data_IF_310448458150
#
_entry.id   IF_310448458150
#
_cell.length_a   1.000
_cell.length_b   1.000
_cell.length_c   1.000
_cell.angle_alpha   90.00
_cell.angle_beta   90.00
_cell.angle_gamma   90.00
#
_symmetry.space_group_name_H-M   'P 1'
#
loop_
_entity.id
_entity.type
_entity.pdbx_description
1 polymer ?
#
# COMPACT_ATOMS: atom_id res chain seq x y z
N UNK A 1 -30.75 -3.54 16.34
CA UNK A 1 -30.32 -3.36 17.39
C UNK A 1 -29.56 -5.15 17.53
N UNK A 2 -28.68 -5.62 17.95
CA UNK A 2 -28.31 -6.95 18.17
C UNK A 2 -29.28 -7.53 19.68
N UNK A 3 -29.59 -8.54 19.91
CA UNK A 3 -30.13 -9.15 20.81
C UNK A 3 -28.30 -8.90 21.50
N UNK A 4 -28.07 -8.41 22.92
CA UNK A 4 -27.33 -8.48 23.52
C UNK A 4 -26.88 -9.51 24.17
N UNK A 5 -27.75 -10.73 23.82
CA UNK A 5 -27.82 -12.05 24.59
C UNK A 5 -27.07 -12.80 23.93
N UNK A 6 -27.01 -12.40 22.58
CA UNK A 6 -26.49 -13.41 21.20
C UNK A 6 -24.94 -13.26 20.82
N UNK A 7 -24.80 -11.56 21.06
CA UNK A 7 -23.53 -11.34 21.04
C UNK A 7 -22.00 -11.77 22.02
N UNK A 8 -23.28 -11.86 23.29
CA UNK A 8 -22.53 -12.59 24.81
C UNK A 8 -22.40 -14.03 24.35
N UNK A 9 -23.21 -14.81 23.65
CA UNK A 9 -23.25 -16.29 23.33
C UNK A 9 -22.34 -16.45 22.63
N UNK A 10 -22.65 -15.88 21.35
CA UNK A 10 -21.07 -15.68 20.43
C UNK A 10 -19.56 -15.49 20.54
N UNK A 11 -20.06 -14.53 21.57
CA UNK A 11 -18.49 -14.31 22.01
C UNK A 11 -17.77 -15.44 22.95
N UNK A 12 -18.32 -15.94 23.41
CA UNK A 12 -18.14 -16.84 24.52
C UNK A 12 -18.11 -18.45 23.69
N UNK A 13 -18.94 -18.83 22.66
CA UNK A 13 -18.68 -19.76 21.76
C UNK A 13 -17.21 -19.37 20.93
N UNK A 14 -17.02 -18.13 20.71
CA UNK A 14 -15.73 -17.78 19.83
C UNK A 14 -14.33 -18.03 20.87
N UNK A 15 -14.46 -18.05 22.09
CA UNK A 15 -13.64 -18.26 23.02
C UNK A 15 -13.63 -19.79 23.89
N UNK A 16 -14.73 -20.30 23.62
CA UNK A 16 -14.12 -21.54 23.32
C UNK A 16 -13.86 -22.49 22.44
N UNK A 17 -13.96 -21.93 21.17
CA UNK A 17 -13.54 -22.22 19.99
C UNK A 17 -12.27 -22.40 19.66
N UNK A 18 -11.56 -21.18 20.15
CA UNK A 18 -10.53 -21.02 19.71
C UNK A 18 -9.27 -20.62 20.56
N UNK A 19 -9.73 -20.32 21.97
CA UNK A 19 -9.13 -20.46 23.12
C UNK A 19 -8.30 -22.13 23.62
N UNK A 20 -7.29 -21.93 24.60
CA UNK A 20 -6.74 -22.87 24.85
C UNK A 20 -7.39 -24.24 25.75
N UNK A 21 -7.04 -25.19 25.05
CA UNK A 21 -8.22 -26.35 25.33
C UNK A 21 -9.54 -26.72 24.32
N UNK A 22 -9.25 -25.91 23.14
CA UNK A 22 -10.33 -25.47 22.05
C UNK A 22 -10.87 -26.88 21.31
N UNK A 23 -11.76 -26.55 21.63
CA UNK A 23 -12.93 -27.91 21.14
C UNK A 23 -14.49 -27.18 21.33
N UNK A 24 -15.03 -27.90 20.04
CA UNK A 24 -16.60 -26.79 20.41
C UNK A 24 -17.31 -28.74 20.28
N UNK A 25 -18.22 -29.14 21.32
CA UNK A 25 -19.64 -30.22 20.63
C UNK A 25 -19.70 -29.60 19.68
N UNK A 26 -19.96 -30.73 18.82
CA UNK A 26 -21.01 -30.76 17.84
C UNK A 26 -22.15 -29.77 17.32
N UNK A 27 -22.88 -29.72 18.51
CA UNK A 27 -24.34 -28.89 19.39
C UNK A 27 -23.78 -27.26 19.21
N UNK A 28 -22.48 -27.51 19.77
CA UNK A 28 -21.79 -25.75 20.19
C UNK A 28 -21.28 -25.38 18.71
N UNK A 29 -21.03 -26.50 17.85
CA UNK A 29 -20.59 -26.12 16.61
C UNK A 29 -21.22 -25.55 15.95
N UNK A 30 -22.10 -26.40 15.68
CA UNK A 30 -23.88 -25.74 14.73
C UNK A 30 -24.43 -24.43 15.47
N UNK A 31 -24.30 -24.45 16.74
CA UNK A 31 -24.76 -23.03 17.27
C UNK A 31 -24.25 -22.04 16.60
N UNK A 32 -22.62 -22.00 16.92
CA UNK A 32 -21.52 -21.07 16.19
C UNK A 32 -21.91 -20.25 15.00
N UNK A 33 -22.22 -21.63 14.23
CA UNK A 33 -22.52 -21.00 12.63
C UNK A 33 -23.67 -21.09 12.33
N UNK A 34 -24.39 -21.21 13.35
CA UNK A 34 -25.86 -20.08 13.38
C UNK A 34 -26.20 -18.94 13.39
N UNK A 35 -25.06 -18.51 14.56
CA UNK A 35 -24.93 -17.33 14.91
C UNK A 35 -23.93 -16.22 14.35
N UNK A 36 -23.47 -16.70 13.50
CA UNK A 36 -22.60 -16.09 12.48
C UNK A 36 -23.35 -15.96 11.13
N UNK A 37 -24.33 -16.87 10.47
CA UNK A 37 -24.94 -16.78 9.66
C UNK A 37 -26.16 -16.15 9.71
N UNK A 38 -26.70 -15.76 10.99
CA UNK A 38 -27.60 -14.70 11.64
C UNK A 38 -26.90 -13.61 11.97
N UNK A 39 -25.93 -12.52 12.03
CA UNK A 39 -25.21 -11.79 12.06
C UNK A 39 -24.96 -11.44 10.30
N UNK A 40 -24.82 -12.71 9.36
CA UNK A 40 -24.48 -12.28 8.04
C UNK A 40 -25.94 -11.57 7.46
N UNK A 41 -26.50 -12.53 7.82
CA UNK A 41 -28.19 -11.92 7.24
C UNK A 41 -28.44 -10.82 8.16
N UNK A 42 -28.41 -10.09 8.56
CA UNK A 42 -28.52 -9.13 9.91
C UNK A 42 -27.86 -8.11 9.19
N UNK A 43 -26.67 -7.95 8.73
CA UNK A 43 -25.91 -7.37 8.29
C UNK A 43 -26.35 -6.81 6.95
N UNK A 44 -26.46 -8.09 5.63
CA UNK A 44 -26.69 -8.25 4.64
C UNK A 44 -28.03 -7.23 4.48
N UNK A 45 -28.90 -7.56 5.37
CA UNK A 45 -30.46 -6.78 5.56
C UNK A 45 -30.14 -4.82 5.47
N UNK A 46 -29.51 -4.91 6.88
CA UNK A 46 -29.20 -3.66 7.39
C UNK A 46 -28.24 -2.52 6.12
N UNK A 47 -27.72 -3.55 4.79
CA UNK A 47 -27.10 -2.40 4.18
C UNK A 47 -28.06 -2.18 3.00
N UNK A 48 -29.37 -3.44 2.97
CA UNK A 48 -30.20 -3.35 1.50
C UNK A 48 -31.21 -2.15 2.11
N UNK A 49 -31.50 -1.90 3.65
CA UNK A 49 -32.36 -0.55 3.70
C UNK A 49 -31.56 0.80 3.18
N UNK A 50 -30.35 0.63 3.18
CA UNK A 50 -29.60 2.30 3.37
C UNK A 50 -28.63 2.51 1.88
N UNK A 51 -29.34 1.94 0.70
CA UNK A 51 -28.94 2.27 -0.67
C UNK A 51 -29.79 1.63 -1.65
N UNK A 52 -30.47 2.73 -2.88
CA UNK A 52 -30.97 1.91 -3.65
C UNK A 52 -30.26 0.95 -4.60
N UNK A 53 -30.77 -0.28 -4.82
CA UNK A 53 -30.09 -1.12 -5.56
C UNK A 53 -29.72 -0.80 -6.84
N UNK A 54 -28.72 -1.16 -7.43
CA UNK A 54 -27.58 -0.83 -8.55
C UNK A 54 -27.61 -2.74 -8.84
N UNK A 55 -28.50 -2.69 -10.26
CA UNK A 55 -28.92 -4.20 -10.91
C UNK A 55 -27.48 -4.74 -10.96
N UNK A 56 -27.24 -5.93 -11.22
CA UNK A 56 -25.92 -6.20 -11.17
C UNK A 56 -26.08 -6.60 -12.83
N UNK A 57 -24.72 -6.06 -13.23
CA UNK A 57 -24.12 -6.47 -14.23
C UNK A 57 -23.71 -7.66 -14.36
N UNK A 58 -24.30 -8.63 -15.14
CA UNK A 58 -23.85 -10.06 -16.01
C UNK A 58 -22.60 -9.84 -17.05
N UNK A 59 -21.52 -10.19 -16.55
CA UNK A 59 -20.75 -10.10 -17.83
C UNK A 59 -20.93 -11.32 -18.64
N UNK A 60 -21.57 -10.77 -20.03
CA UNK A 60 -21.81 -12.08 -21.04
C UNK A 60 -20.49 -12.06 -21.55
N UNK A 61 -20.66 -13.64 -21.56
CA UNK A 61 -19.51 -14.31 -22.18
C UNK A 61 -19.62 -14.11 -23.54
N UNK A 62 -18.25 -13.32 -24.10
CA UNK A 62 -17.81 -13.59 -25.61
C UNK A 62 -16.75 -14.67 -26.08
N UNK A 63 -16.63 -15.26 -25.86
CA UNK A 63 -15.94 -16.60 -26.84
C UNK A 63 -15.19 -15.92 -28.05
N UNK A 64 -13.87 -16.08 -28.58
CA UNK A 64 -12.87 -16.45 -29.40
C UNK A 64 -12.79 -14.62 -29.66
N UNK A 65 -11.61 -14.41 -30.53
CA UNK A 65 -10.41 -14.55 -31.00
C UNK A 65 -9.30 -14.54 -30.79
N UNK A 66 -8.65 -15.42 -30.80
CA UNK A 66 -6.66 -15.24 -31.19
C UNK A 66 -6.46 -15.40 -32.54
N UNK A 67 -5.41 -15.11 -32.92
CA UNK A 67 -4.53 -14.85 -33.93
C UNK A 67 -3.79 -13.44 -34.26
N UNK A 68 -2.76 -13.24 -35.11
CA UNK A 68 -1.50 -13.93 -34.75
C UNK A 68 -0.05 -12.60 -34.82
N UNK A 69 0.98 -12.71 -34.38
CA UNK A 69 2.00 -12.05 -34.15
C UNK A 69 2.70 -12.43 -35.86
N UNK A 70 2.23 -11.62 -37.21
CA UNK A 70 3.14 -11.38 -37.98
C UNK A 70 4.04 -10.79 -38.45
N UNK A 71 5.71 -10.95 -38.69
CA UNK A 71 6.69 -10.40 -38.61
C UNK A 71 6.56 -9.57 -40.26
N UNK A 72 7.04 -8.32 -39.92
CA UNK A 72 7.76 -7.56 -41.20
C UNK A 72 8.83 -7.06 -40.79
N UNK A 73 10.50 -7.57 -40.58
CA UNK A 73 11.27 -6.59 -40.75
C UNK A 73 11.74 -5.93 -42.16
N UNK A 74 12.44 -4.62 -42.50
CA UNK A 74 12.96 -4.44 -43.47
C UNK A 74 12.72 -3.41 -44.28
N UNK A 75 13.57 -2.47 -44.76
CA UNK A 75 14.29 -1.48 -44.92
C UNK A 75 14.14 0.00 -45.15
N UNK A 76 15.11 1.00 -44.78
CA UNK A 76 16.12 1.43 -45.33
C UNK A 76 15.82 2.92 -45.72
N UNK A 77 16.18 3.91 -44.68
CA UNK A 77 16.90 5.25 -44.95
C UNK A 77 16.96 6.09 -46.00
N UNK A 78 17.80 7.45 -46.15
CA UNK A 78 16.92 8.74 -45.21
C UNK A 78 17.11 9.18 -47.08
N UNK A 79 16.30 10.57 -46.97
CA UNK A 79 16.84 11.64 -48.47
C UNK A 79 16.08 13.00 -47.55
N UNK A 80 17.49 14.09 -47.91
CA UNK A 80 17.34 15.16 -47.88
C UNK A 80 16.62 15.38 -49.12
N UNK A 81 15.95 17.26 -48.71
CA UNK A 81 16.07 17.73 -49.68
C UNK A 81 16.72 18.65 -49.86
N UNK A 82 17.94 19.08 -50.85
CA UNK A 82 18.13 20.89 -51.06
C UNK A 82 17.60 21.14 -52.29
N UNK A 83 17.47 22.56 -52.21
CA UNK A 83 17.28 23.52 -53.20
C UNK A 83 17.94 24.58 -53.38
N UNK A 84 19.24 25.21 -53.52
CA UNK A 84 20.26 25.75 -54.76
C UNK A 84 19.54 27.14 -54.61
N UNK A 85 20.30 28.08 -54.05
CA UNK A 85 21.42 28.92 -54.70
C UNK A 85 21.30 29.61 -55.66
N UNK A 86 21.59 30.91 -55.90
CA UNK A 86 22.88 31.55 -56.75
C UNK A 86 23.58 32.62 -55.92
N UNK A 87 24.55 33.22 -56.68
CA UNK A 87 25.90 33.49 -56.28
C UNK A 87 26.19 34.46 -57.20
N UNK A 88 26.34 35.62 -56.65
CA UNK A 88 27.31 36.81 -57.68
C UNK A 88 28.29 37.43 -56.95
N UNK A 89 29.42 37.71 -57.11
CA UNK A 89 30.45 37.87 -56.37
C UNK A 89 31.14 39.45 -56.82
N UNK A 90 32.00 40.47 -56.28
CA UNK A 90 32.83 41.17 -56.78
C UNK A 90 32.75 42.53 -55.36
N UNK A 91 34.01 42.66 -54.18
CA UNK A 91 34.79 43.52 -54.40
C UNK A 91 34.54 45.16 -54.71
N UNK A 92 35.34 45.82 -53.36
CA UNK A 92 36.30 46.84 -53.80
C UNK A 92 36.23 47.77 -52.31
N UNK A 93 36.95 48.54 -51.96
CA UNK A 93 37.42 49.39 -51.27
C UNK A 93 36.47 50.71 -50.56
N UNK A 94 36.02 51.45 -50.10
CA UNK A 94 35.86 52.87 -49.93
C UNK A 94 35.46 53.11 -48.55
N UNK A 95 36.59 53.61 -47.98
CA UNK A 95 36.76 54.20 -46.63
C UNK A 95 35.89 55.90 -46.64
N UNK A 96 34.93 56.04 -46.01
CA UNK A 96 34.18 57.38 -45.77
C UNK A 96 34.03 57.05 -44.30
N UNK A 97 34.12 58.05 -43.63
CA UNK A 97 34.04 59.05 -42.71
C UNK A 97 32.90 59.76 -42.54
N UNK A 98 31.63 58.84 -41.81
CA UNK A 98 30.49 59.62 -41.83
C UNK A 98 29.92 59.31 -40.04
N UNK A 99 30.00 60.75 -39.22
CA UNK A 99 29.49 61.03 -37.99
C UNK A 99 28.24 60.57 -37.91
N UNK A 100 28.22 59.74 -37.23
CA UNK A 100 27.05 59.30 -36.10
C UNK A 100 26.62 60.96 -35.22
N UNK A 101 24.90 61.29 -36.07
CA UNK A 101 24.75 62.06 -34.94
C UNK A 101 24.27 61.98 -33.35
N UNK A 102 24.78 61.39 -32.53
CA UNK A 102 24.21 61.98 -31.02
C UNK A 102 23.13 62.62 -31.07
N UNK A 103 22.23 61.36 -30.99
CA UNK A 103 20.69 62.06 -30.89
C UNK A 103 19.70 61.23 -31.23
N UNK A 104 20.24 59.98 -30.54
CA UNK A 104 19.02 58.83 -30.52
C UNK A 104 19.53 58.49 -28.91
N UNK A 105 19.49 59.05 -27.88
CA UNK A 105 20.20 58.77 -26.33
C UNK A 105 18.73 59.24 -25.65
N UNK A 106 17.90 59.76 -25.90
CA UNK A 106 16.65 60.30 -25.02
C UNK A 106 15.11 59.76 -25.44
N UNK A 107 15.34 58.95 -26.11
CA UNK A 107 14.19 58.49 -26.57
C UNK A 107 13.51 56.76 -26.22
N UNK A 108 14.78 56.32 -25.44
CA UNK A 108 14.43 54.86 -25.38
C UNK A 108 14.33 54.50 -23.45
N UNK A 109 14.62 55.65 -23.04
CA UNK A 109 13.59 55.53 -21.88
C UNK A 109 12.57 55.22 -21.24
N UNK A 110 11.58 56.10 -22.14
CA UNK A 110 9.88 55.74 -21.75
C UNK A 110 9.86 54.17 -22.51
N UNK A 111 10.60 53.44 -23.09
CA UNK A 111 10.23 52.57 -23.59
C UNK A 111 10.81 51.13 -22.60
N UNK A 112 11.91 51.08 -22.10
CA UNK A 112 12.23 50.35 -21.04
C UNK A 112 11.19 50.43 -20.00
N UNK A 113 10.21 51.23 -19.60
CA UNK A 113 9.59 51.27 -18.61
C UNK A 113 8.31 50.50 -18.46
N UNK A 114 7.56 50.96 -20.02
CA UNK A 114 6.96 50.15 -20.66
C UNK A 114 7.20 48.48 -20.87
N UNK A 115 8.33 47.70 -20.78
CA UNK A 115 8.44 46.69 -20.56
C UNK A 115 8.64 46.33 -19.21
N UNK A 116 8.98 47.03 -18.53
CA UNK A 116 9.46 46.46 -16.69
C UNK A 116 7.69 46.70 -16.50
N UNK A 117 6.98 47.45 -16.86
CA UNK A 117 5.33 47.52 -16.36
C UNK A 117 4.69 45.83 -16.44
N UNK A 118 4.84 45.55 -17.91
CA UNK A 118 4.29 44.55 -18.48
C UNK A 118 4.87 43.35 -18.15
N UNK A 119 6.19 43.16 -17.67
CA UNK A 119 6.70 42.07 -16.92
C UNK A 119 6.49 42.06 -15.49
N UNK A 120 6.06 43.46 -15.07
CA UNK A 120 5.29 43.48 -13.28
C UNK A 120 4.03 42.84 -13.71
N UNK A 121 3.48 43.10 -14.49
CA UNK A 121 2.04 42.78 -14.72
C UNK A 121 2.03 41.57 -15.00
N UNK A 122 2.81 40.76 -15.88
CA UNK A 122 2.72 39.89 -16.52
C UNK A 122 3.47 38.73 -15.14
N UNK A 123 3.86 39.09 -14.38
CA UNK A 123 4.67 38.10 -12.87
C UNK A 123 3.54 37.99 -11.73
N UNK A 124 2.78 39.13 -11.91
CA UNK A 124 1.98 39.79 -10.67
C UNK A 124 0.82 38.54 -10.71
N UNK A 125 0.35 38.58 -12.03
CA UNK A 125 -0.88 38.02 -12.71
C UNK A 125 -1.03 36.65 -13.08
N UNK A 126 0.38 35.82 -13.26
CA UNK A 126 0.59 34.85 -13.54
C UNK A 126 0.96 33.77 -11.76
N UNK A 127 1.53 34.33 -10.98
CA UNK A 127 1.47 34.08 -9.50
C UNK A 127 0.10 34.02 -9.06
N UNK A 128 -1.12 34.92 -9.32
CA UNK A 128 -2.21 34.74 -8.82
C UNK A 128 -3.50 33.56 -9.22
N UNK A 129 -2.99 33.37 -10.78
CA UNK A 129 -4.17 32.50 -11.51
C UNK A 129 -3.23 31.07 -10.94
N UNK A 130 -2.34 30.43 -11.24
CA UNK A 130 -1.38 29.02 -10.93
C UNK A 130 -1.23 28.76 -9.54
N UNK A 131 -1.22 29.83 -8.59
CA UNK A 131 -0.80 29.48 -6.99
C UNK A 131 -1.66 28.96 -6.14
N UNK A 132 -3.14 28.71 -6.36
CA UNK A 132 -3.89 28.98 -5.51
C UNK A 132 -5.09 27.56 -5.41
N UNK A 133 -3.89 26.60 -5.78
CA UNK A 133 -4.77 24.93 -6.06
C UNK A 133 -4.05 23.97 -4.78
N UNK A 134 -2.43 24.66 -4.27
CA UNK A 134 -2.06 24.00 -3.35
C UNK A 134 -2.00 24.13 -1.63
N UNK A 135 -2.34 22.72 -1.07
CA UNK A 135 -2.04 23.16 0.35
C UNK A 135 -1.04 23.82 0.56
N UNK A 136 -1.06 24.60 1.81
CA UNK A 136 0.11 25.26 2.28
C UNK A 136 1.24 24.35 2.50
N UNK A 137 2.62 25.19 1.82
CA UNK A 137 3.92 24.65 1.65
C UNK A 137 4.21 24.34 3.01
N UNK A 138 4.46 22.97 3.50
CA UNK A 138 5.19 22.74 4.38
C UNK A 138 6.64 22.82 5.07
N UNK A 139 6.90 23.96 5.34
CA UNK A 139 7.81 24.56 6.05
C UNK A 139 9.20 23.03 6.24
N UNK A 140 9.70 22.50 5.47
CA UNK A 140 10.90 21.77 5.45
C UNK A 140 12.34 22.36 6.22
N UNK A 141 12.85 21.17 6.87
CA UNK A 141 14.56 22.01 7.81
C UNK A 141 15.40 21.72 6.68
N UNK A 142 16.20 22.30 6.44
CA UNK A 142 17.34 22.11 5.93
C UNK A 142 18.11 20.38 6.12
N UNK A 143 18.15 19.57 6.34
CA UNK A 143 18.02 18.31 6.22
C UNK A 143 16.47 17.31 5.34
N UNK A 144 15.53 18.09 5.94
CA UNK A 144 14.66 16.90 5.08
C UNK A 144 14.81 17.66 3.23
N UNK A 145 14.91 18.86 3.60
CA UNK A 145 14.97 19.33 2.16
C UNK A 145 16.49 18.61 1.35
N UNK A 146 17.25 18.21 1.82
CA UNK A 146 18.28 17.57 1.18
C UNK A 146 17.84 16.00 1.27
N UNK A 147 16.71 15.58 1.67
CA UNK A 147 16.26 13.72 1.53
C UNK A 147 15.29 13.99 0.04
N UNK A 148 14.78 15.66 0.12
CA UNK A 148 13.58 15.61 -0.83
C UNK A 148 14.57 15.88 -2.49
N UNK A 149 15.84 16.09 -1.89
CA UNK A 149 16.83 16.30 -3.01
C UNK A 149 17.40 14.73 -3.81
N UNK A 150 17.24 13.96 -2.97
CA UNK A 150 17.99 13.05 -2.75
C UNK A 150 16.73 11.99 -3.66
N UNK A 151 15.82 11.93 -2.66
CA UNK A 151 14.72 11.47 -3.71
C UNK A 151 14.36 11.85 -4.84
N UNK A 152 14.39 12.67 -5.41
CA UNK A 152 14.53 13.43 -6.91
C UNK A 152 15.44 13.10 -7.69
N UNK A 153 16.73 12.56 -7.29
CA UNK A 153 17.96 12.52 -8.00
C UNK A 153 17.72 10.89 -8.56
N UNK A 154 17.02 10.01 -7.92
CA UNK A 154 16.72 8.98 -8.35
C UNK A 154 16.29 8.84 -9.31
N UNK A 155 15.48 9.66 -9.87
CA UNK A 155 14.83 9.57 -11.31
C UNK A 155 13.25 8.84 -10.95
N UNK A 156 12.94 8.71 -10.34
CA UNK A 156 11.68 7.70 -9.77
C UNK A 156 10.40 8.42 -10.17
N UNK A 157 10.14 10.03 -10.00
CA UNK A 157 9.18 10.48 -10.12
C UNK A 157 9.47 11.27 -10.90
N UNK A 158 8.24 11.98 -11.67
CA UNK A 158 7.84 13.08 -12.70
C UNK A 158 8.65 14.09 -12.06
N UNK A 159 9.14 15.20 -13.07
CA UNK A 159 9.70 15.99 -12.57
C UNK A 159 9.32 17.04 -12.26
N UNK A 160 9.56 17.85 -10.99
CA UNK A 160 8.62 18.86 -9.90
C UNK A 160 7.19 18.32 -9.51
N UNK A 161 6.99 16.68 -9.52
CA UNK A 161 5.82 16.28 -9.22
C UNK A 161 5.81 16.61 -7.59
N UNK A 162 7.27 16.17 -7.07
CA UNK A 162 7.48 15.90 -5.29
C UNK A 162 7.37 17.04 -4.85
N UNK A 163 6.21 16.69 -4.00
CA UNK A 163 5.78 18.02 -2.84
C UNK A 163 5.64 17.43 -1.58
N UNK A 164 6.15 18.02 -0.71
CA UNK A 164 6.01 17.86 0.68
C UNK A 164 4.49 18.29 1.29
N UNK A 165 3.87 17.43 1.85
CA UNK A 165 2.40 18.03 2.12
C UNK A 165 2.08 18.35 4.01
N UNK A 166 3.14 17.37 4.37
CA UNK A 166 3.03 16.93 6.38
C UNK A 166 4.32 16.48 6.66
N UNK A 167 4.72 17.24 7.79
CA UNK A 167 5.78 16.21 8.98
C UNK A 167 5.15 15.67 10.00
N UNK A 168 5.26 14.18 9.99
CA UNK A 168 4.46 13.65 11.32
C UNK A 168 5.76 13.02 12.22
N UNK A 169 6.08 13.07 13.59
CA UNK A 169 7.11 12.54 14.38
C UNK A 169 8.19 12.16 13.65
N UNK A 170 8.45 13.44 13.32
CA UNK A 170 10.15 13.51 11.91
C UNK A 170 10.31 12.65 10.48
N UNK A 171 8.89 11.85 10.07
CA UNK A 171 9.09 11.46 8.99
C UNK A 171 8.06 12.59 8.03
N UNK A 172 8.61 12.64 6.54
CA UNK A 172 8.24 13.78 6.32
C UNK A 172 6.99 12.64 4.69
N UNK A 173 5.73 13.46 4.56
CA UNK A 173 4.80 13.04 4.04
C UNK A 173 5.25 13.69 2.52
N UNK A 174 5.54 13.00 1.17
CA UNK A 174 5.02 13.72 -0.03
C UNK A 174 4.44 13.21 -0.63
N UNK A 175 3.75 14.08 -1.72
CA UNK A 175 2.83 13.80 -2.52
C UNK A 175 3.84 13.51 -3.78
N UNK A 176 3.58 12.69 -5.13
CA UNK A 176 4.49 12.71 -6.14
C UNK A 176 3.57 11.88 -7.47
N UNK A 177 4.27 12.25 -8.32
CA UNK A 177 3.60 11.85 -9.87
C UNK A 177 4.66 10.93 -10.33
N UNK A 178 4.29 9.50 -10.96
CA UNK A 178 5.33 8.45 -12.15
C UNK A 178 4.55 8.23 -13.38
N UNK A 179 5.35 8.44 -14.63
CA UNK A 179 4.64 7.71 -15.75
C UNK A 179 3.53 9.02 -16.35
N UNK A 180 4.32 10.73 -16.06
CA UNK A 180 3.67 11.11 -17.30
C UNK A 180 2.08 11.81 -16.31
N UNK A 181 1.95 11.37 -15.09
CA UNK A 181 1.02 11.72 -13.77
C UNK A 181 0.16 10.08 -13.94
N UNK A 182 0.37 9.67 -14.82
CA UNK A 182 -0.59 8.47 -14.88
C UNK A 182 -0.40 7.85 -13.36
N UNK A 183 -0.12 7.69 -12.31
CA UNK A 183 0.32 7.39 -11.11
C UNK A 183 0.72 8.33 -10.16
N UNK A 184 -0.55 8.21 -9.04
CA UNK A 184 -0.26 9.11 -8.34
C UNK A 184 0.12 8.48 -7.06
N UNK A 185 1.52 8.88 -5.82
CA UNK A 185 2.16 8.65 -4.95
C UNK A 185 2.11 9.34 -3.90
N UNK A 186 2.20 8.10 -2.90
CA UNK A 186 2.43 8.61 -1.49
C UNK A 186 3.49 8.52 -1.07
N UNK A 187 4.55 9.15 -0.78
CA UNK A 187 5.88 9.04 -0.28
C UNK A 187 6.03 9.48 1.14
N UNK A 188 6.83 8.44 1.99
CA UNK A 188 7.31 8.95 3.70
C UNK A 188 8.48 8.06 3.97
N UNK A 189 9.21 9.39 4.55
CA UNK A 189 10.79 9.26 4.75
C UNK A 189 11.57 10.13 5.86
N UNK A 190 12.00 9.63 6.45
CA UNK A 190 12.92 10.18 7.87
C UNK A 190 14.30 9.91 7.32
N UNK A 191 14.39 10.42 6.48
CA UNK A 191 15.70 10.74 5.51
C UNK A 191 16.98 9.37 6.14
N UNK A 192 16.80 8.39 6.79
CA UNK A 192 17.46 6.78 6.58
C UNK A 192 16.51 5.91 5.45
N UNK A 193 15.26 5.85 5.31
CA UNK A 193 14.19 4.82 5.21
C UNK A 193 13.40 5.80 3.98
N UNK A 194 12.99 5.16 2.83
CA UNK A 194 11.57 5.83 2.37
C UNK A 194 10.96 4.92 1.71
N UNK A 195 9.53 4.79 2.20
CA UNK A 195 8.81 4.16 1.46
C UNK A 195 7.90 4.82 0.18
N UNK A 196 7.17 4.26 -0.63
CA UNK A 196 6.31 4.80 -1.81
C UNK A 196 5.55 4.38 -1.89
N UNK A 197 4.23 4.56 -2.03
CA UNK A 197 2.95 3.09 -2.08
C UNK A 197 2.63 4.27 -3.38
N UNK A 198 2.01 3.81 -5.03
CA UNK A 198 1.81 4.55 -6.02
C UNK A 198 0.40 3.52 -6.73
N UNK A 199 -0.78 4.27 -7.11
CA UNK A 199 -1.70 3.65 -8.07
C UNK A 199 -1.82 4.44 -9.25
N UNK A 200 -3.45 4.24 -10.31
CA UNK A 200 -3.77 4.84 -11.12
C UNK A 200 -4.90 6.00 -10.14
N UNK A 201 -5.02 7.18 -10.86
CA UNK A 201 -5.69 8.30 -9.83
C UNK A 201 -7.18 7.97 -9.98
N UNK A 202 -7.15 7.06 -10.55
CA UNK A 202 -8.58 6.56 -10.92
C UNK A 202 -8.92 5.74 -9.33
N UNK A 203 -7.71 4.27 -9.13
CA UNK A 203 -8.12 3.99 -7.77
C UNK A 203 -7.53 4.73 -6.87
N UNK A 204 -7.18 6.10 -6.78
CA UNK A 204 -6.91 6.91 -5.62
C UNK A 204 -7.88 7.11 -5.20
N UNK A 205 -8.47 7.66 -5.89
CA UNK A 205 -10.13 8.36 -6.14
C UNK A 205 -11.34 7.62 -4.98
N UNK A 206 -10.90 6.44 -5.84
CA UNK A 206 -11.90 4.92 -5.16
C UNK A 206 -11.53 4.90 -3.98
N UNK A 207 -10.40 3.96 -3.37
CA UNK A 207 -9.62 3.62 -2.57
C UNK A 207 -9.19 4.36 -1.27
N UNK A 208 -7.91 5.48 -2.27
CA UNK A 208 -7.03 6.39 -1.69
C UNK A 208 -5.68 5.28 -1.53
N UNK A 209 -4.65 6.08 -0.73
CA UNK A 209 -3.22 5.42 -0.87
C UNK A 209 -3.71 4.92 0.93
N UNK A 210 -2.74 4.23 1.19
CA UNK A 210 -2.43 3.97 2.53
C UNK A 210 -0.57 4.14 2.62
N UNK A 211 -0.11 4.18 3.91
CA UNK A 211 1.65 4.23 3.77
C UNK A 211 1.97 4.54 5.11
N UNK A 212 3.09 3.10 5.61
CA UNK A 212 2.91 3.17 6.61
C UNK A 212 4.75 3.13 6.93
N UNK A 213 5.32 3.64 7.75
CA UNK A 213 6.83 3.85 8.15
C UNK A 213 7.38 3.80 9.65
N UNK A 214 7.82 2.94 9.93
CA UNK A 214 8.34 2.81 11.37
C UNK A 214 9.67 4.18 11.37
N UNK A 215 9.46 4.43 12.81
CA UNK A 215 10.86 4.71 12.72
C UNK A 215 11.61 4.97 14.19
N UNK A 216 13.07 4.11 14.10
CA UNK A 216 13.43 4.42 15.45
C UNK A 216 13.82 5.57 16.61
N UNK A 217 13.17 5.56 17.54
CA UNK A 217 13.57 6.62 18.67
C UNK A 217 14.09 6.20 19.90
N UNK A 218 15.29 6.58 20.47
CA UNK A 218 15.47 5.74 21.69
C UNK A 218 16.04 4.66 21.57
N UNK A 219 15.06 4.01 22.56
CA UNK A 219 14.98 2.63 23.05
C UNK A 219 13.59 2.52 22.33
N UNK A 220 12.40 3.00 21.58
CA UNK A 220 11.32 2.39 21.12
C UNK A 220 11.17 2.83 19.52
N UNK A 221 10.09 2.21 18.98
CA UNK A 221 9.89 2.82 17.88
C UNK A 221 8.40 3.48 17.86
N UNK A 222 8.28 4.24 16.81
CA UNK A 222 7.02 4.94 16.58
C UNK A 222 6.57 4.99 14.97
N UNK A 223 5.70 4.31 14.61
CA UNK A 223 5.05 3.47 13.71
C UNK A 223 4.22 5.14 13.16
N UNK A 224 4.18 5.70 11.91
CA UNK A 224 3.83 6.90 11.26
C UNK A 224 2.81 6.07 10.64
N UNK A 225 1.75 6.14 10.27
CA UNK A 225 0.67 5.97 9.27
C UNK A 225 0.15 7.28 8.51
N UNK A 226 -0.30 7.10 7.13
CA UNK A 226 -0.13 8.28 6.71
C UNK A 226 -1.21 7.47 5.61
N UNK A 227 -2.53 8.06 5.49
CA UNK A 227 -3.71 7.98 4.12
C UNK A 227 -4.22 9.18 3.27
N UNK A 228 -4.14 9.24 2.23
CA UNK A 228 -4.26 9.80 1.03
C UNK A 228 -5.40 9.78 0.28
N UNK A 229 -6.21 10.06 0.02
CA UNK A 229 -7.37 10.71 -0.67
C UNK A 229 -7.29 11.64 -1.57
N UNK A 230 -8.23 11.56 -2.67
CA UNK A 230 -8.29 12.56 -4.10
C UNK A 230 -9.75 13.09 -3.48
N UNK A 231 -9.82 14.80 -3.04
CA UNK A 231 -10.90 15.38 -3.34
C UNK A 231 -11.39 15.01 -4.55
N UNK A 232 -12.80 16.00 -4.41
CA UNK A 232 -13.62 15.77 -5.71
C UNK A 232 -12.67 16.88 -6.85
N UNK A 233 -12.07 17.34 -6.72
CA UNK A 233 -11.17 18.56 -7.74
C UNK A 233 -10.12 17.63 -7.53
N UNK A 234 -10.12 16.66 -7.50
CA UNK A 234 -8.59 15.71 -7.97
C UNK A 234 -7.33 16.27 -6.71
N UNK A 235 -7.49 17.25 -5.97
CA UNK A 235 -6.45 17.32 -4.93
C UNK A 235 -6.18 16.18 -4.14
N UNK A 236 -4.78 16.18 -3.91
CA UNK A 236 -4.91 15.07 -2.71
C UNK A 236 -4.94 15.69 -1.31
N UNK A 237 -5.74 15.15 -0.30
CA UNK A 237 -5.43 15.21 1.02
C UNK A 237 -5.23 14.39 1.68
N UNK A 238 -4.44 14.56 3.13
CA UNK A 238 -3.30 13.80 3.53
C UNK A 238 -3.98 13.85 5.07
N UNK A 239 -4.27 12.76 5.58
CA UNK A 239 -4.23 12.39 7.12
C UNK A 239 -3.11 11.33 7.47
N UNK A 240 -2.33 12.18 8.50
CA UNK A 240 -1.64 10.92 8.99
C UNK A 240 -1.68 10.93 10.67
N UNK A 241 -1.34 10.07 11.19
CA UNK A 241 -1.08 9.89 12.82
C UNK A 241 0.49 8.74 12.85
N UNK A 242 1.11 9.18 14.43
CA UNK A 242 2.04 8.05 14.94
C UNK A 242 1.45 7.67 15.87
N UNK A 243 1.76 6.74 16.47
CA UNK A 243 1.63 5.56 17.72
C UNK A 243 3.18 5.58 17.85
N UNK A 244 3.39 5.59 19.47
CA UNK A 244 4.66 4.86 20.00
C UNK A 244 4.41 3.38 20.36
N UNK A 245 5.64 2.72 19.63
CA UNK A 245 5.19 1.21 19.38
C UNK A 245 6.35 1.11 20.67
N UNK A 246 5.66 0.16 21.76
CA UNK A 246 6.87 0.07 22.49
C UNK A 246 7.20 -2.26 22.42
N UNK A 247 7.91 -2.26 22.30
CA UNK A 247 8.34 -3.55 21.58
C UNK A 247 8.01 -4.33 22.99
N UNK A 248 8.02 -3.97 24.36
CA UNK A 248 7.76 -4.99 25.30
C UNK A 248 6.52 -4.97 25.27
N UNK A 249 5.51 -3.95 25.11
CA UNK A 249 4.36 -4.72 24.97
C UNK A 249 3.82 -5.70 24.42
N UNK A 250 4.60 -6.02 23.13
CA UNK A 250 4.20 -7.19 22.14
C UNK A 250 4.14 -8.42 23.16
N UNK A 251 5.49 -8.71 24.30
CA UNK A 251 5.45 -9.72 25.24
C UNK A 251 4.50 -9.65 25.77
N UNK A 252 3.56 -8.37 26.49
CA UNK A 252 2.40 -8.89 26.87
C UNK A 252 0.98 -9.13 26.25
N UNK A 253 1.16 -9.35 24.77
CA UNK A 253 0.22 -10.10 24.42
C UNK A 253 0.01 -11.74 24.19
N UNK A 254 1.05 -12.11 24.91
CA UNK A 254 1.56 -13.94 24.94
C UNK A 254 1.30 -14.44 25.78
N UNK A 255 0.70 -15.39 25.82
CA UNK A 255 -0.17 -16.20 26.92
C UNK A 255 1.38 -17.01 27.74
N UNK A 256 2.29 -16.62 27.72
CA UNK A 256 3.55 -17.75 28.54
C UNK A 256 4.59 -17.25 27.90
N UNK A 257 5.62 -17.34 28.87
CA UNK A 257 7.02 -17.20 28.34
C UNK A 257 7.92 -17.77 26.94
N UNK A 258 7.22 -19.04 27.30
CA UNK A 258 7.05 -20.24 25.85
C UNK A 258 6.88 -19.78 24.87
N UNK A 259 5.99 -19.12 24.70
CA UNK A 259 5.02 -18.48 23.16
C UNK A 259 5.71 -16.61 22.98
N UNK A 260 6.58 -16.52 24.09
CA UNK A 260 7.18 -15.53 23.42
C UNK A 260 8.34 -15.56 23.26
N UNK A 261 9.42 -17.06 23.79
CA UNK A 261 10.65 -16.95 23.08
C UNK A 261 10.50 -17.88 21.60
N UNK A 262 9.65 -18.49 21.69
CA UNK A 262 8.80 -18.65 20.31
C UNK A 262 8.88 -17.59 19.11
N UNK A 263 8.18 -16.70 19.42
CA UNK A 263 7.92 -15.24 19.04
C UNK A 263 9.02 -14.69 18.58
N UNK A 264 10.49 -14.51 19.48
CA UNK A 264 11.76 -14.14 19.41
C UNK A 264 12.80 -15.03 17.95
N UNK A 265 11.99 -16.26 18.26
CA UNK A 265 13.09 -17.56 17.27
C UNK A 265 12.06 -17.20 15.68
N UNK A 266 10.57 -16.57 16.24
CA UNK A 266 10.18 -16.21 14.26
C UNK A 266 10.93 -14.92 13.83
N UNK A 267 11.28 -13.72 14.81
CA UNK A 267 11.95 -12.62 14.32
C UNK A 267 13.29 -12.77 13.83
N UNK A 268 13.57 -13.83 14.52
CA UNK A 268 15.47 -14.62 14.00
C UNK A 268 15.62 -15.06 13.01
N UNK A 269 14.41 -15.87 12.54
CA UNK A 269 14.19 -16.09 11.15
C UNK A 269 13.85 -15.40 10.09
N UNK A 270 13.59 -14.39 10.35
CA UNK A 270 13.43 -12.72 9.25
C UNK A 270 12.00 -12.42 9.32
N UNK A 271 11.29 -12.91 10.06
CA UNK A 271 9.80 -12.48 10.06
C UNK A 271 9.59 -11.10 11.09
N UNK A 272 8.13 -9.99 10.45
CA UNK A 272 8.23 -8.99 11.09
C UNK A 272 7.91 -9.23 12.27
N UNK A 273 8.44 -9.25 13.47
CA UNK A 273 8.51 -8.67 14.77
C UNK A 273 6.75 -8.15 15.23
N UNK A 274 6.58 -7.47 14.74
CA UNK A 274 5.26 -6.76 14.64
C UNK A 274 4.09 -7.42 14.48
N UNK A 275 4.24 -8.53 13.37
CA UNK A 275 3.00 -9.00 12.78
C UNK A 275 3.08 -10.71 13.14
N UNK A 276 3.95 -10.74 14.27
CA UNK A 276 3.72 -12.24 15.24
C UNK A 276 2.97 -12.05 16.24
N UNK A 277 1.73 -13.06 15.84
CA UNK A 277 0.88 -12.71 16.49
C UNK A 277 0.00 -14.26 17.01
N UNK A 278 -0.23 -14.99 18.15
CA UNK A 278 -1.52 -15.79 17.91
C UNK A 278 -2.66 -15.64 17.36
N UNK A 279 -3.48 -16.54 16.64
CA UNK A 279 -4.47 -16.09 16.01
C UNK A 279 -5.78 -17.62 16.21
N UNK A 280 -5.06 -18.29 17.25
CA UNK A 280 -5.83 -19.91 17.89
C UNK A 280 -5.15 -20.58 18.18
N UNK A 281 -5.46 -21.98 19.05
CA UNK A 281 -5.15 -22.68 19.43
C UNK A 281 -5.35 -24.01 18.88
N UNK A 282 -4.69 -25.28 18.98
CA UNK A 282 -5.18 -26.21 18.56
C UNK A 282 -4.78 -27.05 19.99
N UNK A 283 -5.55 -27.17 20.65
CA UNK A 283 -5.67 -27.58 22.34
C UNK A 283 -4.72 -26.62 22.60
N UNK A 284 -3.47 -27.44 23.11
CA UNK A 284 -1.78 -26.57 23.75
C UNK A 284 -1.41 -25.96 22.77
N UNK A 285 -1.13 -25.62 21.45
CA UNK A 285 -0.43 -25.84 20.39
C UNK A 285 -0.74 -24.21 19.58
N UNK A 286 -0.06 -23.60 19.77
CA UNK A 286 -0.61 -22.08 19.06
C UNK A 286 -0.48 -21.72 17.57
N UNK A 287 -1.27 -21.79 17.66
CA UNK A 287 -1.34 -21.19 15.75
C UNK A 287 -1.04 -19.25 15.63
N UNK A 288 0.17 -19.34 14.84
CA UNK A 288 0.85 -17.85 14.52
C UNK A 288 0.22 -17.74 12.79
N UNK A 289 0.79 -16.05 12.91
CA UNK A 289 0.66 -15.35 11.70
C UNK A 289 1.70 -14.76 12.05
N UNK A 290 2.81 -14.56 10.77
CA UNK A 290 3.78 -13.46 10.38
C UNK A 290 3.84 -13.37 9.09
N UNK A 291 4.22 -12.16 9.28
CA UNK A 291 4.54 -11.76 7.37
C UNK A 291 6.56 -11.84 7.43
N UNK A 292 6.83 -12.39 6.74
CA UNK A 292 8.05 -12.86 6.26
C UNK A 292 8.74 -11.72 5.59
N UNK A 293 10.03 -10.89 5.82
CA UNK A 293 10.74 -9.59 6.02
C UNK A 293 10.91 -9.46 4.82
N UNK A 294 11.49 -10.51 3.97
CA UNK A 294 12.20 -9.81 2.96
C UNK A 294 11.12 -10.41 1.58
N UNK A 295 10.07 -11.31 1.47
CA UNK A 295 8.95 -11.15 0.59
C UNK A 295 7.99 -10.51 0.66
N UNK A 296 7.25 -9.88 2.12
CA UNK A 296 6.54 -9.36 2.52
C UNK A 296 5.44 -10.19 2.48
N UNK A 297 5.28 -11.59 2.65
CA UNK A 297 4.39 -12.80 2.66
C UNK A 297 3.58 -12.98 3.88
N UNK A 298 2.40 -12.87 3.77
CA UNK A 298 1.82 -13.85 5.08
C UNK A 298 2.11 -15.21 5.31
N UNK A 299 2.52 -15.50 6.59
CA UNK A 299 2.63 -17.01 7.04
C UNK A 299 1.91 -17.47 7.70
N UNK A 300 1.59 -18.70 7.84
CA UNK A 300 0.52 -19.58 9.10
C UNK A 300 1.38 -20.06 9.75
N UNK A 301 1.79 -20.48 10.66
CA UNK A 301 2.56 -21.58 11.26
C UNK A 301 2.14 -22.34 12.91
N UNK A 302 2.29 -23.26 12.59
CA UNK A 302 1.72 -24.58 13.46
C UNK A 302 2.78 -24.93 14.44
N UNK A 303 2.59 -24.31 15.42
CA UNK A 303 4.06 -25.14 16.69
C UNK A 303 4.39 -24.08 17.86
N UNK A 304 4.94 -24.54 18.84
CA UNK A 304 5.41 -23.95 19.72
C UNK A 304 6.89 -23.74 19.86
N UNK A 305 8.06 -24.52 18.88
CA UNK A 305 9.09 -24.44 19.01
C UNK A 305 9.71 -24.76 17.99
N UNK A 306 11.03 -23.57 18.05
CA UNK A 306 11.96 -23.47 16.62
C UNK A 306 11.67 -24.64 16.39
N UNK A 307 12.17 -25.21 14.85
CA UNK A 307 12.19 -26.65 14.33
C UNK A 307 10.94 -27.58 14.32
N UNK A 308 10.76 -27.32 15.08
CA UNK A 308 9.11 -28.22 14.76
C UNK A 308 7.78 -27.48 14.36
N UNK A 309 7.93 -26.17 13.79
CA UNK A 309 7.01 -25.65 13.47
C UNK A 309 6.91 -25.81 11.84
N UNK A 310 5.44 -26.41 11.76
CA UNK A 310 4.89 -26.43 10.12
C UNK A 310 4.62 -25.03 9.85
N UNK A 311 5.10 -25.05 8.45
CA UNK A 311 5.18 -23.06 8.40
C UNK A 311 4.77 -22.78 6.72
N UNK A 312 4.08 -22.31 5.87
CA UNK A 312 3.58 -22.11 4.81
C UNK A 312 2.78 -20.73 4.87
N UNK A 313 3.58 -20.03 3.84
CA UNK A 313 3.42 -18.39 3.31
C UNK A 313 2.45 -18.30 2.32
N UNK A 314 1.70 -17.41 1.98
CA UNK A 314 0.70 -17.38 1.24
C UNK A 314 1.35 -17.31 -0.06
N UNK A 315 0.83 -17.81 -1.09
CA UNK A 315 1.39 -17.44 -2.83
C UNK A 315 0.42 -16.16 -2.95
N UNK A 316 0.60 -15.18 -3.53
CA UNK A 316 0.40 -14.34 -4.00
C UNK A 316 -0.10 -14.43 -5.42
N UNK A 317 0.40 -15.41 -6.11
CA UNK A 317 -0.19 -15.56 -7.52
C UNK A 317 -1.21 -16.41 -7.63
N UNK A 318 -1.22 -17.93 -6.55
CA UNK A 318 -2.16 -18.85 -6.44
C UNK A 318 -3.81 -18.43 -5.93
N UNK A 319 -3.84 -17.26 -5.31
CA UNK A 319 -5.35 -16.61 -5.02
C UNK A 319 -5.78 -18.12 -4.06
N UNK A 320 -4.70 -18.83 -3.63
CA UNK A 320 -5.63 -20.07 -2.58
C UNK A 320 -5.55 -18.92 -1.49
N UNK A 321 -6.39 -19.80 -0.28
CA UNK A 321 -6.18 -19.80 1.22
C UNK A 321 -4.85 -19.76 2.07
N UNK A 322 -4.71 -19.20 2.96
CA UNK A 322 -3.79 -19.46 4.08
C UNK A 322 -3.62 -20.20 4.92
N UNK A 323 -2.93 -21.85 4.64
CA UNK A 323 -3.15 -22.88 5.26
C UNK A 323 -1.72 -23.63 5.66
N UNK A 324 -2.04 -24.55 6.80
CA UNK A 324 -0.49 -25.27 6.96
C UNK A 324 -1.12 -26.87 7.49
N UNK A 325 -0.92 -27.51 7.08
CA UNK A 325 -0.99 -29.15 7.56
C UNK A 325 0.40 -29.64 8.21
N UNK A 326 -0.26 -30.20 10.16
CA UNK A 326 0.39 -30.98 10.65
C UNK A 326 0.06 -32.28 10.79
N UNK A 327 1.06 -33.12 10.52
CA UNK A 327 0.90 -34.34 11.11
C UNK A 327 1.58 -34.71 12.51
N UNK A 328 0.96 -35.66 12.91
CA UNK A 328 1.63 -35.63 14.17
C UNK A 328 1.87 -37.10 14.12
N UNK A 329 3.72 -37.18 14.39
CA UNK A 329 4.45 -37.87 14.17
C UNK A 329 3.99 -39.36 14.54
N UNK A 330 3.64 -39.68 16.29
CA UNK A 330 2.96 -40.55 17.23
C UNK A 330 2.01 -41.09 16.58
N UNK A 331 0.83 -40.03 16.31
CA UNK A 331 -0.24 -41.09 16.03
C UNK A 331 -0.81 -41.02 14.10
N UNK A 332 0.18 -40.33 13.60
CA UNK A 332 -0.11 -40.05 12.18
C UNK A 332 -1.82 -39.30 12.01
N UNK A 333 -1.96 -38.50 13.16
CA UNK A 333 -3.41 -38.05 12.21
C UNK A 333 -2.80 -36.51 11.86
N UNK A 334 -3.79 -36.43 11.14
CA UNK A 334 -3.58 -34.90 10.16
C UNK A 334 -4.32 -33.81 10.18
N UNK A 335 -3.82 -32.46 11.14
CA UNK A 335 -4.40 -31.28 11.40
C UNK A 335 -4.18 -30.24 10.16
N UNK A 336 -5.16 -30.38 9.40
CA UNK A 336 -5.49 -29.17 8.62
C UNK A 336 -5.21 -27.83 9.21
N UNK A 337 -4.78 -26.69 9.08
CA UNK A 337 -5.44 -25.42 9.77
C UNK A 337 -5.65 -24.74 8.90
N UNK A 338 -6.56 -23.77 8.43
CA UNK A 338 -7.15 -22.72 7.60
C UNK A 338 -7.50 -21.60 8.14
N UNK A 339 -6.58 -20.30 7.61
CA UNK A 339 -6.79 -18.83 7.51
C UNK A 339 -7.39 -18.49 6.70
N UNK A 340 -8.76 -18.10 6.53
CA UNK A 340 -10.16 -17.55 6.00
C UNK A 340 -10.54 -16.17 5.53
N UNK A 341 -9.91 -15.78 4.63
CA UNK A 341 -9.93 -14.18 4.62
C UNK A 341 -11.30 -14.01 3.42
N UNK A 342 -12.24 -14.32 4.30
CA UNK A 342 -13.77 -13.56 3.43
C UNK A 342 -14.10 -12.45 3.59
N UNK A 343 -14.71 -12.02 1.89
CA UNK A 343 -14.06 -10.31 1.85
C UNK A 343 -15.54 -9.60 2.95
N UNK A 344 -16.85 -10.44 3.77
CA UNK A 344 -17.79 -9.88 4.02
C UNK A 344 -17.92 -10.03 5.76
N UNK A 345 -17.22 -11.08 5.84
CA UNK A 345 -17.58 -11.78 7.30
C UNK A 345 -16.36 -11.49 8.52
N UNK A 346 -15.08 -10.61 7.86
CA UNK A 346 -14.08 -10.85 8.59
C UNK A 346 -13.04 -12.12 8.29
N UNK A 347 -11.82 -12.78 9.09
CA UNK A 347 -11.27 -13.35 9.35
C UNK A 347 -11.39 -14.80 10.02
N UNK A 348 -11.66 -16.00 10.07
CA UNK A 348 -11.81 -17.04 10.61
C UNK A 348 -11.10 -18.04 10.55
N UNK A 349 -10.65 -18.80 11.66
CA UNK A 349 -9.76 -19.95 11.46
C UNK A 349 -10.01 -20.95 11.33
N UNK A 350 -9.91 -21.64 10.84
CA UNK A 350 -10.92 -23.50 10.51
C UNK A 350 -9.63 -24.41 11.00
N UNK A 351 -9.58 -24.98 11.83
CA UNK A 351 -9.08 -26.20 12.54
C UNK A 351 -9.87 -27.81 11.73
N UNK A 352 -9.46 -28.61 10.86
CA UNK A 352 -9.75 -30.07 10.69
C UNK A 352 -8.79 -30.77 11.00
N UNK A 353 -9.87 -31.65 11.45
CA UNK A 353 -8.27 -33.56 11.81
C UNK A 353 -8.96 -34.30 11.46
N UNK A 354 -7.86 -34.97 10.37
CA UNK A 354 -8.23 -36.38 9.92
C UNK A 354 -7.40 -37.22 10.28
N UNK A 355 -8.05 -38.25 10.67
CA UNK A 355 -7.56 -39.71 11.33
C UNK A 355 -8.35 -40.98 11.08
N UNK A 356 -7.87 -42.39 11.07
CA UNK A 356 -8.53 -42.93 10.57
C UNK A 356 -9.02 -43.48 11.42
N UNK A 357 -10.48 -44.23 11.02
CA UNK A 357 -11.34 -45.39 11.51
C UNK A 357 -11.05 -46.23 12.04
N UNK A 358 -10.32 -46.67 12.79
CA UNK A 358 -9.70 -48.41 13.38
C UNK A 358 -11.16 -48.42 13.78
N UNK A 359 -11.39 -50.29 11.98
CA UNK A 359 -12.46 -50.77 13.27
C UNK A 359 -12.61 -51.54 13.86
N UNK A 360 -13.30 -51.15 15.04
CA UNK A 360 -13.41 -51.85 16.30
C UNK A 360 -14.33 -53.46 15.57
N UNK A 361 -12.90 -54.92 15.92
CA UNK A 361 -13.37 -56.11 16.31
C UNK A 361 -13.67 -56.14 17.42
N UNK A 362 -15.19 -55.88 17.68
CA UNK A 362 -15.56 -56.78 18.61
C UNK A 362 -15.53 -58.17 18.66
N UNK A 363 -14.30 -58.89 19.21
CA UNK A 363 -15.01 -60.72 19.89
C UNK A 363 -15.70 -60.72 20.45
N UNK A 364 -16.61 -61.39 20.22
CA UNK A 364 -17.70 -62.30 21.11
C UNK A 364 -16.87 -63.30 21.84
#
# INVERSE_FOLDING_TARGET
>A
MPDDDEVIELRALQARAYGRGGGLTASDAARLDQLVQRRAERDAKGAADGIPAVEPMIPEATDAVARPLHDLRQNAEPTAAAATAETVDSGAHGARTASFPVLLRERWRPMLIGVAVVLGIGIGLGGVLFGRGGAEAVALTPAQQEWQREIMGEATYDQGSLRAVAVEAGVVLWIATKKDGSLTCLVLGDGAHTTSECDTSTVVRDSGLYGTLMVERGEGQTEVTAQMILTAAGEPAVVSDSYEYDPEAMTSSYANDEEARFAETLVAQGFDARTVWVVGYDDEIPIWTAVRTEESTQCLIYGMTAGVADIRCADPAAGEGLWVEHVDAATAQSTRVEWQFTSNHGTNLVITREGAFEHGVVEE
#
